data_IF_371880904328
#
_entry.id   IF_371880904328
#
_cell.length_a   1.000
_cell.length_b   1.000
_cell.length_c   1.000
_cell.angle_alpha   90.00
_cell.angle_beta   90.00
_cell.angle_gamma   90.00
#
_symmetry.space_group_name_H-M   'P 1'
#
loop_
_entity.id
_entity.type
_entity.pdbx_description
1 polymer ?
#
# COMPACT_ATOMS: atom_id res chain seq x y z
N UNK A 1 19.25 28.57 7.70
CA UNK A 1 17.75 28.24 7.98
C UNK A 1 17.87 26.90 7.81
N UNK A 2 17.36 26.42 8.51
CA UNK A 2 17.30 25.31 8.91
C UNK A 2 16.13 24.21 8.02
N UNK A 3 16.19 23.20 7.47
CA UNK A 3 15.40 22.42 6.66
C UNK A 3 14.75 21.24 8.28
N UNK A 4 13.28 21.70 7.74
CA UNK A 4 12.64 20.83 8.95
C UNK A 4 12.79 19.09 9.08
N UNK A 5 13.31 18.58 10.39
CA UNK A 5 13.74 17.26 10.30
C UNK A 5 12.39 16.33 10.48
N UNK A 6 12.96 14.90 9.89
CA UNK A 6 11.56 14.14 9.77
C UNK A 6 11.12 13.81 11.38
N UNK A 7 11.96 13.97 12.45
CA UNK A 7 12.19 13.43 13.60
C UNK A 7 11.10 14.15 14.33
N UNK A 8 11.03 15.72 13.98
CA UNK A 8 10.26 17.05 14.81
C UNK A 8 8.73 16.89 14.51
N UNK A 9 8.39 16.40 13.34
CA UNK A 9 6.97 16.04 12.72
C UNK A 9 6.48 14.92 13.71
N UNK A 10 4.65 15.32 14.29
CA UNK A 10 4.26 14.49 15.28
C UNK A 10 3.79 13.25 14.19
N UNK A 11 3.40 13.94 12.46
CA UNK A 11 2.57 13.21 11.81
C UNK A 11 4.00 11.91 11.13
N UNK A 12 4.92 11.94 11.50
CA UNK A 12 5.88 10.62 11.36
C UNK A 12 6.35 9.95 12.69
N UNK A 13 5.60 9.99 14.07
CA UNK A 13 4.76 9.10 15.30
C UNK A 13 5.84 7.69 15.10
N UNK A 14 5.11 6.93 14.05
CA UNK A 14 5.62 5.84 13.69
C UNK A 14 6.36 5.43 12.55
N UNK A 15 6.74 6.43 12.08
CA UNK A 15 8.05 6.29 10.90
C UNK A 15 9.26 5.35 11.31
N UNK A 16 9.69 5.60 12.75
CA UNK A 16 11.00 5.23 13.07
C UNK A 16 10.90 3.49 13.18
N UNK A 17 9.53 3.19 13.67
CA UNK A 17 9.26 1.65 14.44
C UNK A 17 8.50 0.95 13.11
N UNK A 18 7.80 1.34 11.78
CA UNK A 18 7.76 1.03 10.84
C UNK A 18 8.53 0.70 9.40
N UNK A 19 9.46 1.71 10.17
CA UNK A 19 10.51 1.65 8.66
C UNK A 19 12.14 0.97 9.50
N UNK A 20 11.91 0.03 10.81
CA UNK A 20 12.63 -0.17 12.04
C UNK A 20 13.27 -1.48 11.01
N UNK A 21 14.96 -1.18 10.75
CA UNK A 21 15.61 -2.48 10.09
C UNK A 21 15.27 -2.05 8.37
N UNK A 22 14.62 -1.40 7.88
CA UNK A 22 14.34 -1.47 6.74
C UNK A 22 15.02 0.09 5.90
N UNK A 23 15.88 -0.70 4.99
CA UNK A 23 17.15 0.32 4.14
C UNK A 23 15.78 1.11 2.88
N UNK A 24 15.01 1.96 2.69
CA UNK A 24 14.61 2.54 1.67
C UNK A 24 15.39 3.06 0.38
N UNK A 25 16.54 3.87 0.62
CA UNK A 25 17.47 3.97 0.18
C UNK A 25 18.11 2.93 -0.98
N UNK A 26 18.77 2.37 0.10
CA UNK A 26 19.21 1.13 -0.81
C UNK A 26 18.54 0.47 -1.90
N UNK A 27 16.92 0.08 -1.44
CA UNK A 27 15.62 -0.37 -2.54
C UNK A 27 16.03 0.41 -3.63
N UNK A 28 15.61 1.94 -3.38
CA UNK A 28 15.43 2.56 -4.79
C UNK A 28 17.11 2.91 -5.60
N UNK A 29 17.81 2.96 -5.03
CA UNK A 29 19.52 2.76 -5.29
C UNK A 29 19.36 1.66 -6.41
N UNK A 30 19.16 0.40 -5.77
CA UNK A 30 19.13 -0.82 -6.28
C UNK A 30 17.92 -0.94 -7.99
N UNK A 31 17.17 -0.35 -7.52
CA UNK A 31 15.86 -0.08 -8.61
C UNK A 31 16.58 0.82 -9.71
N UNK A 32 17.12 1.12 -9.50
CA UNK A 32 17.79 2.65 -10.38
C UNK A 32 19.17 2.38 -11.36
N UNK A 33 19.56 0.76 -10.85
CA UNK A 33 20.77 0.67 -11.58
C UNK A 33 20.07 -0.58 -12.82
N UNK A 34 20.48 -0.42 -13.88
CA UNK A 34 20.28 -1.30 -15.07
C UNK A 34 19.88 -3.16 -14.98
N UNK A 35 20.92 -3.26 -14.06
CA UNK A 35 21.28 -4.54 -14.09
C UNK A 35 20.85 -5.75 -13.14
N UNK A 36 20.13 -4.89 -12.78
CA UNK A 36 19.33 -5.12 -11.25
C UNK A 36 18.10 -5.92 -10.64
N UNK A 37 17.44 -6.04 -11.93
CA UNK A 37 15.74 -6.53 -12.00
C UNK A 37 15.44 -7.39 -10.88
N UNK A 38 16.43 -8.71 -10.60
CA UNK A 38 15.94 -9.83 -9.58
C UNK A 38 16.52 -9.16 -8.50
N UNK A 39 17.56 -8.15 -8.26
CA UNK A 39 18.29 -7.69 -6.78
C UNK A 39 16.53 -6.74 -6.57
N UNK A 40 16.46 -6.20 -7.33
CA UNK A 40 15.23 -4.62 -6.53
C UNK A 40 13.83 -5.58 -6.70
N UNK A 41 13.65 -6.83 -7.35
CA UNK A 41 12.20 -7.12 -6.97
C UNK A 41 12.30 -7.83 -5.57
N UNK A 42 13.18 -8.29 -5.66
CA UNK A 42 13.74 -9.11 -4.30
C UNK A 42 13.75 -8.29 -3.13
N UNK A 43 14.40 -7.12 -2.65
CA UNK A 43 14.13 -5.80 -2.08
C UNK A 43 13.23 -6.05 -1.69
N UNK A 44 12.42 -5.67 -2.92
CA UNK A 44 10.71 -4.87 -3.08
C UNK A 44 10.12 -5.86 -2.15
N UNK A 45 10.30 -7.31 -2.21
CA UNK A 45 9.42 -7.90 -1.60
C UNK A 45 9.91 -8.53 0.43
N UNK A 46 11.38 -8.35 0.43
CA UNK A 46 11.59 -8.31 1.65
C UNK A 46 11.63 -6.64 2.41
N UNK A 47 11.40 -6.03 1.67
CA UNK A 47 10.90 -4.64 2.31
C UNK A 47 9.81 -4.82 3.10
N UNK A 48 8.63 -5.27 1.70
CA UNK A 48 7.10 -5.63 2.31
C UNK A 48 6.83 -6.55 3.18
N UNK A 49 8.14 -7.33 3.86
CA UNK A 49 7.76 -8.52 4.61
C UNK A 49 8.38 -7.81 5.98
N UNK A 50 9.16 -7.32 5.73
CA UNK A 50 10.14 -6.39 7.29
C UNK A 50 8.66 -5.30 7.68
N UNK A 51 8.44 -4.56 6.66
CA UNK A 51 6.93 -3.76 6.65
C UNK A 51 5.92 -4.60 7.53
N UNK A 52 5.27 -5.48 7.18
CA UNK A 52 4.60 -5.74 7.68
C UNK A 52 4.93 -6.30 9.06
N UNK A 53 6.18 -7.33 9.19
CA UNK A 53 6.35 -7.47 10.63
C UNK A 53 6.84 -6.38 12.04
N UNK A 54 7.61 -5.19 11.13
CA UNK A 54 7.20 -3.94 11.48
C UNK A 54 5.26 -3.30 12.70
N UNK A 55 4.78 -3.21 11.25
CA UNK A 55 3.49 -3.28 11.56
C UNK A 55 2.89 -4.09 12.41
N UNK A 56 2.94 -5.85 12.36
CA UNK A 56 2.37 -6.51 13.66
C UNK A 56 2.54 -5.89 14.54
N UNK A 57 4.07 -5.29 15.19
CA UNK A 57 4.33 -4.66 16.31
C UNK A 57 3.70 -3.57 16.99
N UNK A 58 3.53 -2.57 16.40
CA UNK A 58 3.38 -1.42 16.23
C UNK A 58 1.50 -1.50 16.27
N UNK A 59 1.01 -2.03 15.83
CA UNK A 59 -0.57 -2.36 15.61
C UNK A 59 -1.48 -2.55 16.68
N UNK A 60 -0.69 -3.80 17.68
CA UNK A 60 -1.09 -4.29 18.59
C UNK A 60 -1.01 -2.99 20.13
N UNK A 61 0.48 -2.37 20.12
CA UNK A 61 0.72 -1.65 20.59
C UNK A 61 0.16 -0.40 20.83
N UNK A 62 -0.14 -0.12 20.15
CA UNK A 62 -0.71 1.48 19.49
C UNK A 62 -2.03 1.46 18.60
N UNK A 63 -2.19 1.12 17.41
CA UNK A 63 -3.15 1.32 16.82
C UNK A 63 -4.07 0.77 16.81
N UNK A 64 -4.38 -0.27 17.34
CA UNK A 64 -5.85 -0.87 17.68
C UNK A 64 -6.38 -0.55 19.38
N UNK A 65 -4.93 -0.23 20.02
CA UNK A 65 -5.83 0.50 21.67
C UNK A 65 -6.12 2.00 21.50
N UNK A 66 -5.42 2.79 20.89
CA UNK A 66 -5.81 4.01 19.97
C UNK A 66 -6.82 4.44 19.10
N UNK A 67 -6.95 3.01 18.29
CA UNK A 67 -8.28 3.14 16.97
C UNK A 67 -7.06 4.67 16.48
N UNK A 68 -6.10 4.44 16.40
CA UNK A 68 -6.03 5.48 15.15
C UNK A 68 -5.12 4.93 13.70
N UNK A 69 -6.01 6.14 13.13
CA UNK A 69 -6.23 5.96 11.42
C UNK A 69 -4.87 6.04 10.66
N UNK A 70 -3.83 6.67 11.48
CA UNK A 70 -2.67 6.63 10.92
C UNK A 70 -1.70 5.72 11.01
N UNK A 71 -1.93 4.94 11.47
CA UNK A 71 -1.29 3.45 10.96
C UNK A 71 -1.39 2.79 9.62
N UNK A 72 -2.68 2.90 9.17
CA UNK A 72 -2.79 1.94 8.43
C UNK A 72 -2.91 3.53 6.87
N UNK A 73 -3.06 4.46 7.38
CA UNK A 73 -2.50 5.59 6.21
C UNK A 73 -0.64 5.37 5.90
N UNK A 74 -0.25 5.13 6.59
CA UNK A 74 1.62 5.37 6.84
C UNK A 74 1.98 3.89 6.45
N UNK A 75 1.53 2.66 6.30
CA UNK A 75 1.59 1.95 6.13
C UNK A 75 0.96 1.58 4.47
N UNK A 76 0.16 2.01 3.98
CA UNK A 76 -0.11 2.43 2.62
C UNK A 76 0.30 2.72 2.02
N UNK A 77 1.04 4.15 2.51
CA UNK A 77 2.04 5.02 1.48
C UNK A 77 3.40 4.32 1.48
N UNK A 78 3.85 3.70 2.49
CA UNK A 78 4.90 2.73 2.25
C UNK A 78 4.96 1.59 0.91
N UNK A 79 3.49 0.95 0.69
CA UNK A 79 3.10 -0.19 0.02
C UNK A 79 3.11 1.11 -1.41
N UNK A 80 2.28 2.01 -1.33
CA UNK A 80 2.68 2.76 -2.59
C UNK A 80 4.38 3.39 -2.98
N UNK A 81 4.62 3.48 -2.51
CA UNK A 81 5.91 4.19 -2.59
C UNK A 81 7.05 2.70 -3.36
N UNK A 82 6.98 1.31 -2.59
CA UNK A 82 7.71 0.51 -3.41
C UNK A 82 6.82 0.12 -4.67
N UNK A 83 5.99 0.50 -4.90
CA UNK A 83 5.06 0.11 -6.33
C UNK A 83 5.86 1.02 -7.36
N UNK A 84 5.88 2.66 -6.59
CA UNK A 84 5.99 3.32 -7.55
C UNK A 84 7.82 3.01 -7.94
N UNK A 85 8.64 2.65 -6.83
CA UNK A 85 10.11 2.43 -7.05
C UNK A 85 9.93 1.23 -8.50
N UNK A 86 9.33 0.26 -7.90
CA UNK A 86 9.34 -0.84 -9.11
C UNK A 86 9.17 0.00 -10.39
N UNK A 87 7.83 0.83 -10.42
CA UNK A 87 7.41 1.45 -11.81
C UNK A 87 8.75 2.26 -12.42
N UNK A 88 9.46 3.19 -11.51
CA UNK A 88 10.43 3.90 -11.71
C UNK A 88 11.77 3.30 -12.37
N UNK A 89 11.80 1.69 -11.83
CA UNK A 89 13.06 1.08 -11.89
C UNK A 89 13.56 1.22 -13.49
N UNK A 90 14.66 1.25 -13.91
CA UNK A 90 15.19 1.33 -15.07
C UNK A 90 15.50 -0.01 -16.02
N UNK A 91 14.56 -1.14 -15.47
CA UNK A 91 15.02 -2.24 -16.34
C UNK A 91 13.58 -2.11 -16.88
N UNK A 92 13.54 -2.54 -18.27
CA UNK A 92 12.64 -2.22 -19.26
C UNK A 92 11.92 -3.37 -19.12
N UNK A 93 10.61 -4.13 -19.04
CA UNK A 93 9.90 -4.84 -18.46
C UNK A 93 8.60 -5.37 -19.01
N UNK A 94 7.80 -5.47 -20.04
CA UNK A 94 6.35 -5.75 -19.90
C UNK A 94 5.57 -5.77 -18.56
N UNK A 95 6.49 -7.31 -17.43
CA UNK A 95 6.22 -7.26 -16.65
C UNK A 95 6.36 -6.50 -14.98
N UNK A 96 6.66 -4.76 -15.42
CA UNK A 96 6.73 -4.54 -14.30
C UNK A 96 5.14 -4.61 -13.49
N UNK A 97 4.11 -4.78 -14.17
CA UNK A 97 2.90 -4.69 -13.68
C UNK A 97 2.68 -5.72 -12.79
N UNK A 98 3.01 -7.26 -13.33
CA UNK A 98 3.05 -8.85 -12.81
C UNK A 98 3.77 -8.51 -11.22
N UNK A 99 4.58 -7.61 -11.22
CA UNK A 99 5.62 -7.45 -9.93
C UNK A 99 5.07 -7.06 -8.79
N UNK A 100 4.16 -5.57 -9.47
CA UNK A 100 3.30 -4.78 -8.65
C UNK A 100 2.00 -5.55 -8.32
N UNK A 101 1.36 -6.30 -9.00
CA UNK A 101 0.54 -7.56 -8.99
C UNK A 101 0.96 -8.27 -7.69
N UNK A 102 2.18 -8.91 -7.66
CA UNK A 102 3.01 -9.79 -6.24
C UNK A 102 2.98 -8.57 -5.02
N UNK A 103 3.49 -7.29 -5.01
CA UNK A 103 3.33 -6.66 -4.31
C UNK A 103 1.88 -6.42 -3.35
N UNK A 104 0.92 -6.07 -4.36
CA UNK A 104 -0.50 -6.23 -4.12
C UNK A 104 -0.94 -7.14 -3.60
N UNK A 105 -0.77 -8.86 -4.14
CA UNK A 105 -0.87 -9.57 -3.11
C UNK A 105 -0.13 -10.38 -2.18
N UNK A 106 0.55 -9.90 -1.72
CA UNK A 106 1.47 -9.66 -0.68
C UNK A 106 1.18 -8.78 0.46
N UNK A 107 0.19 -7.90 0.19
CA UNK A 107 -0.87 -6.80 0.95
C UNK A 107 -1.43 -7.33 1.48
N UNK A 108 -2.82 -8.19 0.51
CA UNK A 108 -3.78 -8.60 0.64
C UNK A 108 -3.65 -9.75 1.83
N UNK A 109 -2.72 -10.70 1.69
CA UNK A 109 -1.84 -12.09 2.49
C UNK A 109 -1.97 -11.53 3.88
N UNK A 110 -1.33 -10.56 3.89
CA UNK A 110 -0.56 -9.97 5.46
C UNK A 110 -1.65 -9.27 6.07
N UNK A 111 -2.15 -8.10 5.46
CA UNK A 111 -2.61 -7.02 6.01
C UNK A 111 -4.09 -6.71 5.78
N UNK A 112 -4.58 -7.60 4.65
CA UNK A 112 -6.25 -7.73 4.67
C UNK A 112 -6.91 -8.89 5.12
N UNK A 113 -5.89 -9.78 6.28
CA UNK A 113 -6.62 -11.26 6.58
C UNK A 113 -7.15 -10.15 7.95
N UNK A 114 -8.64 -10.96 8.15
CA UNK A 114 -9.21 -10.35 9.48
C UNK A 114 -8.79 -10.42 10.62
N UNK A 115 -8.18 -9.02 11.12
CA UNK A 115 -8.26 -8.98 12.53
C UNK A 115 -8.96 -7.68 13.06
N UNK A 116 -9.05 -7.28 14.40
CA UNK A 116 -10.31 -6.40 14.81
C UNK A 116 -9.91 -5.17 14.35
N UNK A 117 -8.47 -4.36 14.06
CA UNK A 117 -8.22 -2.99 13.80
C UNK A 117 -7.60 -3.77 12.31
N UNK A 118 -8.24 -3.30 11.00
CA UNK A 118 -8.10 -3.69 9.72
C UNK A 118 -7.20 -2.40 8.81
N UNK A 119 -6.57 -2.76 8.14
CA UNK A 119 -6.15 -1.67 6.96
C UNK A 119 -6.96 -2.05 5.72
N UNK A 120 -7.47 -1.10 5.40
CA UNK A 120 -8.25 -1.39 3.89
C UNK A 120 -7.37 -0.77 2.87
N UNK A 121 -7.38 -1.24 2.11
CA UNK A 121 -6.41 -0.46 0.51
C UNK A 121 -7.37 -0.78 -0.55
N UNK A 122 -8.06 0.19 -1.13
CA UNK A 122 -8.90 -0.24 -2.33
C UNK A 122 -7.98 0.19 -3.53
N UNK A 123 -8.34 -0.85 -4.46
CA UNK A 123 -7.80 -1.16 -5.85
C UNK A 123 -8.66 -0.29 -7.10
N UNK A 124 -8.33 0.64 -7.26
CA UNK A 124 -9.36 1.52 -8.08
C UNK A 124 -7.97 2.36 -8.91
N UNK A 125 -8.49 2.83 -10.34
CA UNK A 125 -7.91 4.11 -10.78
C UNK A 125 -7.44 5.32 -10.08
N UNK A 126 -8.09 5.31 -9.25
CA UNK A 126 -7.56 6.62 -8.73
C UNK A 126 -7.26 6.71 -6.95
N UNK A 127 -7.20 5.75 -6.65
CA UNK A 127 -7.13 4.90 -5.07
C UNK A 127 -5.60 5.50 -4.72
N UNK A 128 -4.89 5.47 -5.43
CA UNK A 128 -3.55 5.74 -5.00
C UNK A 128 -3.61 7.22 -5.02
N UNK A 129 -3.86 8.01 -5.54
CA UNK A 129 -3.88 9.89 -5.63
C UNK A 129 -4.68 10.04 -4.31
N UNK A 130 -5.75 9.18 -4.25
CA UNK A 130 -6.76 9.41 -2.94
C UNK A 130 -6.32 8.99 -1.61
N UNK A 131 -5.19 7.77 -1.69
CA UNK A 131 -4.09 7.75 -0.51
C UNK A 131 -2.97 8.76 -0.54
N UNK A 132 -2.56 9.44 -1.35
CA UNK A 132 -2.12 10.33 -1.32
C UNK A 132 -2.09 11.94 -0.51
N UNK A 133 -3.07 12.00 -1.24
CA UNK A 133 -4.05 13.14 -0.68
C UNK A 133 -4.51 12.60 1.06
N UNK A 134 -5.09 11.90 1.28
CA UNK A 134 -5.27 11.67 3.10
C UNK A 134 -4.13 11.46 3.41
N UNK A 135 -2.87 10.95 3.15
CA UNK A 135 -1.72 10.58 3.89
C UNK A 135 -1.43 12.76 4.35
N UNK A 136 -1.30 12.95 2.63
CA UNK A 136 -1.23 14.63 2.91
C UNK A 136 -2.10 15.09 3.89
N UNK A 137 -2.90 15.24 4.13
CA UNK A 137 -4.10 15.51 4.87
C UNK A 137 -3.95 15.35 6.38
N UNK A 138 -3.89 13.87 6.31
CA UNK A 138 -3.44 13.33 7.62
C UNK A 138 -2.04 14.24 8.48
N UNK A 139 -1.23 13.93 8.06
CA UNK A 139 -0.14 14.57 8.08
C UNK A 139 0.10 16.17 8.21
N UNK A 140 -0.46 17.18 7.69
CA UNK A 140 -0.66 18.30 8.31
C UNK A 140 -1.83 18.65 9.47
N UNK A 141 -2.82 17.67 9.59
CA UNK A 141 -3.64 17.77 10.87
C UNK A 141 -2.85 17.36 11.85
N UNK A 142 -1.80 16.32 12.13
CA UNK A 142 -0.85 15.98 12.67
C UNK A 142 -0.07 17.08 13.68
N UNK A 143 0.69 17.65 12.25
CA UNK A 143 1.93 18.68 12.66
C UNK A 143 1.48 19.90 13.00
N UNK A 144 -0.18 20.49 12.59
CA UNK A 144 -0.15 22.00 13.28
C UNK A 144 -0.50 22.69 13.88
N UNK A 145 -0.08 21.95 14.90
CA UNK A 145 0.40 22.56 16.30
C UNK A 145 1.48 22.97 16.72
N UNK A 146 2.14 21.35 16.11
CA UNK A 146 3.88 22.14 16.06
C UNK A 146 4.02 23.34 14.69
N UNK A 147 3.77 23.29 13.74
CA UNK A 147 3.75 24.78 12.51
C UNK A 147 3.57 25.55 13.47
N UNK A 148 2.19 25.65 13.84
CA UNK A 148 1.43 27.08 14.41
C UNK A 148 2.70 27.38 15.54
N UNK A 149 3.45 26.90 16.87
CA UNK A 149 4.46 27.03 17.68
C UNK A 149 5.23 27.36 16.79
N UNK A 150 5.91 26.68 16.01
CA UNK A 150 6.92 26.99 15.15
C UNK A 150 6.84 28.01 14.54
N UNK A 151 5.93 28.50 14.30
CA UNK A 151 5.57 29.94 13.45
C UNK A 151 5.95 30.76 14.21
N UNK A 152 5.58 31.22 14.87
CA UNK A 152 6.37 32.10 15.97
C UNK A 152 7.71 32.57 15.98
N UNK A 153 8.79 31.55 15.82
CA UNK A 153 10.07 31.57 15.69
C UNK A 153 10.89 31.92 14.03
N UNK A 154 9.91 31.04 13.63
CA UNK A 154 10.39 30.90 11.69
C UNK A 154 9.07 31.54 10.60
N UNK A 155 9.06 32.45 10.63
CA UNK A 155 7.72 32.95 10.02
C UNK A 155 8.17 31.92 7.96
N UNK A 156 8.98 31.43 7.26
CA UNK A 156 8.97 30.54 6.62
C UNK A 156 8.85 28.98 6.89
N UNK A 157 8.54 28.52 8.31
CA UNK A 157 8.28 27.69 8.64
C UNK A 157 6.89 26.54 7.15
N UNK A 158 6.14 27.33 7.20
CA UNK A 158 5.17 26.62 6.38
C UNK A 158 5.58 26.23 4.54
N UNK A 159 6.48 27.29 4.13
CA UNK A 159 7.40 27.29 2.95
C UNK A 159 7.80 25.63 3.15
N UNK A 160 8.79 25.62 4.11
CA UNK A 160 9.75 24.50 4.30
C UNK A 160 9.11 23.43 4.63
N UNK A 161 7.96 23.69 4.90
CA UNK A 161 6.79 22.24 5.72
C UNK A 161 6.65 22.05 3.76
N UNK A 162 6.13 22.63 3.11
CA UNK A 162 5.43 22.95 1.77
C UNK A 162 6.67 21.80 0.78
N UNK A 163 7.67 22.28 0.86
CA UNK A 163 8.83 21.77 0.18
C UNK A 163 9.20 20.33 0.96
N UNK A 164 9.41 20.06 2.26
CA UNK A 164 9.31 18.72 2.94
C UNK A 164 8.31 17.99 1.89
N UNK A 165 6.27 18.27 2.09
CA UNK A 165 5.33 17.53 1.48
C UNK A 165 6.04 17.43 -0.13
N UNK A 166 6.31 18.24 -0.70
CA UNK A 166 6.70 18.30 -2.39
C UNK A 166 8.05 16.99 -2.00
N UNK A 167 8.96 16.53 -1.53
CA UNK A 167 10.45 15.62 -1.02
C UNK A 167 9.46 14.49 -1.53
N UNK A 168 8.62 14.98 0.08
CA UNK A 168 8.30 12.84 0.59
C UNK A 168 7.03 12.62 -0.24
N UNK A 169 6.06 13.45 -1.38
CA UNK A 169 5.03 12.69 -2.53
C UNK A 169 5.74 12.59 -3.81
N UNK A 170 6.70 13.14 -4.14
CA UNK A 170 7.12 13.83 -5.36
C UNK A 170 7.47 12.33 -6.14
N UNK A 171 8.22 11.44 -5.17
CA UNK A 171 8.29 9.94 -6.05
C UNK A 171 6.91 9.17 -6.54
N UNK A 172 5.91 9.45 -5.52
CA UNK A 172 4.81 8.86 -5.50
C UNK A 172 3.68 9.48 -6.35
N UNK A 173 3.82 10.78 -6.38
CA UNK A 173 2.62 11.51 -7.13
C UNK A 173 2.78 12.18 -8.40
N UNK A 174 2.72 11.27 -9.61
CA UNK A 174 2.87 11.27 -10.95
C UNK A 174 1.53 11.67 -11.49
N UNK A 175 1.29 13.29 -11.46
CA UNK A 175 -0.35 13.72 -12.28
C UNK A 175 -0.53 13.41 -13.44
N UNK A 176 0.47 12.75 -14.30
CA UNK A 176 0.51 13.06 -16.24
C UNK A 176 -0.25 12.07 -16.66
N UNK A 177 -1.29 11.22 -16.37
CA UNK A 177 -2.64 10.90 -17.02
C UNK A 177 -3.84 11.39 -16.66
N UNK A 178 -3.83 12.41 -14.78
CA UNK A 178 -5.11 13.24 -15.12
C UNK A 178 -5.21 14.79 -14.84
N UNK A 179 -4.25 15.18 -15.57
CA UNK A 179 -4.07 16.73 -15.52
C UNK A 179 -5.06 17.15 -16.06
N UNK A 180 -6.68 16.68 -16.86
CA UNK A 180 -7.65 17.17 -16.93
C UNK A 180 -8.58 17.23 -15.92
N UNK A 181 -8.47 16.40 -14.75
CA UNK A 181 -9.30 15.76 -14.19
C UNK A 181 -9.53 16.54 -12.93
N UNK A 182 -10.48 17.42 -12.23
CA UNK A 182 -11.09 18.04 -11.18
C UNK A 182 -11.14 17.23 -10.03
N UNK A 183 -10.38 17.23 -8.94
CA UNK A 183 -10.42 16.87 -7.66
C UNK A 183 -11.07 17.84 -6.57
N UNK A 184 -12.40 17.44 -5.93
CA UNK A 184 -13.18 17.25 -4.92
C UNK A 184 -12.79 16.89 -4.06
N UNK A 185 -12.22 17.55 -2.91
CA UNK A 185 -12.18 16.89 -1.50
C UNK A 185 -13.01 17.54 -0.62
N UNK A 186 -13.39 17.07 0.40
CA UNK A 186 -15.28 17.29 1.06
C UNK A 186 -13.90 16.46 2.43
N UNK A 187 -14.52 17.39 3.73
CA UNK A 187 -13.82 16.80 5.14
C UNK A 187 -15.08 17.24 5.70
N UNK A 188 -15.58 15.84 6.68
CA UNK A 188 -16.61 16.53 7.22
C UNK A 188 -18.29 16.74 6.82
N UNK A 189 -18.25 16.36 5.26
CA UNK A 189 -19.39 16.83 3.75
C UNK A 189 -18.86 18.20 3.59
N UNK A 190 -17.55 18.98 4.22
CA UNK A 190 -17.31 20.32 4.01
C UNK A 190 -16.64 20.15 2.81
N UNK A 191 -16.53 20.72 1.47
CA UNK A 191 -15.82 21.20 0.30
C UNK A 191 -14.79 21.99 1.06
N UNK A 192 -13.34 21.62 0.91
CA UNK A 192 -11.98 22.28 0.73
C UNK A 192 -12.54 23.64 -0.70
N UNK A 193 -12.71 24.59 -0.63
CA UNK A 193 -13.05 25.80 -1.25
C UNK A 193 -12.37 25.82 -2.40
N UNK A 194 -11.44 25.32 -3.39
CA UNK A 194 -10.53 24.98 -4.28
C UNK A 194 -11.16 23.36 -4.82
N UNK A 195 -11.23 23.93 -6.38
CA UNK A 195 -11.40 22.78 -7.02
C UNK A 195 -9.72 22.78 -6.94
N UNK A 196 -9.26 21.56 -6.94
CA UNK A 196 -7.82 20.82 -7.13
C UNK A 196 -7.76 20.44 -8.66
N UNK A 197 -6.51 20.49 -9.47
CA UNK A 197 -6.41 20.17 -10.48
C UNK A 197 -5.16 19.20 -10.21
N UNK A 198 -4.86 18.17 -10.57
CA UNK A 198 -4.24 16.89 -10.36
C UNK A 198 -2.55 17.44 -10.32
N UNK A 199 -2.26 18.24 -11.11
CA UNK A 199 -0.90 18.95 -11.51
C UNK A 199 -0.71 20.42 -10.61
N UNK A 200 -1.63 20.55 -9.43
CA UNK A 200 -1.51 21.27 -8.22
C UNK A 200 -1.54 20.22 -7.07
N UNK A 201 -1.34 19.10 -7.09
CA UNK A 201 -0.71 18.22 -6.00
C UNK A 201 0.60 18.44 -5.87
N UNK A 202 1.66 18.28 -4.68
CA UNK A 202 0.89 18.45 -3.68
C UNK A 202 0.00 19.41 -2.83
N UNK A 203 -0.77 19.46 -1.86
CA UNK A 203 -1.58 20.93 -1.80
C UNK A 203 -0.84 21.52 -0.69
N UNK A 204 -0.93 23.25 -1.15
CA UNK A 204 -0.60 23.86 -0.43
C UNK A 204 -0.54 24.07 1.49
N UNK A 205 0.63 24.32 2.12
CA UNK A 205 -0.25 24.40 3.56
C UNK A 205 -1.21 25.66 3.99
N UNK A 206 -1.16 26.53 3.41
CA UNK A 206 -1.81 27.62 3.35
C UNK A 206 -2.75 27.43 3.14
N UNK A 207 -3.47 27.01 1.94
CA UNK A 207 -4.77 26.15 1.72
C UNK A 207 -5.45 25.78 2.92
N UNK A 208 -4.40 24.59 3.44
CA UNK A 208 -5.23 23.70 4.67
C UNK A 208 -5.45 24.36 5.67
N UNK A 209 -4.27 25.08 5.76
CA UNK A 209 -4.68 26.16 7.25
C UNK A 209 -6.11 26.70 7.23
N UNK A 210 -6.37 27.38 6.22
CA UNK A 210 -7.89 28.20 6.41
C UNK A 210 -8.82 26.77 5.91
N UNK A 211 -8.66 25.68 5.68
CA UNK A 211 -9.69 24.83 6.24
C UNK A 211 -9.68 24.00 7.04
N UNK A 212 -10.65 23.64 8.36
CA UNK A 212 -11.33 23.08 9.59
C UNK A 212 -10.85 21.48 9.34
N UNK A 213 -9.65 21.11 9.39
CA UNK A 213 -9.35 19.62 9.22
C UNK A 213 -9.73 19.20 11.23
N UNK A 214 -10.74 18.28 11.20
CA UNK A 214 -10.84 18.36 13.00
C UNK A 214 -10.39 16.85 13.02
N UNK A 215 -10.86 15.73 12.16
CA UNK A 215 -11.07 14.70 11.86
C UNK A 215 -10.59 14.15 10.50
N UNK A 216 -9.62 12.77 10.53
CA UNK A 216 -8.77 12.94 9.03
C UNK A 216 -9.74 11.50 8.61
N UNK A 217 -11.06 10.83 9.70
CA UNK A 217 -11.75 9.85 9.18
C UNK A 217 -12.50 10.29 8.57
N UNK A 218 -13.28 11.01 8.30
CA UNK A 218 -14.39 11.67 7.51
C UNK A 218 -14.29 12.52 5.94
N UNK A 219 -13.14 12.12 5.48
CA UNK A 219 -12.19 12.84 4.45
C UNK A 219 -12.92 12.30 3.24
N UNK A 220 -13.56 12.67 2.06
CA UNK A 220 -13.83 11.85 0.84
C UNK A 220 -13.26 12.76 -0.04
N UNK A 221 -12.76 12.21 -0.91
CA UNK A 221 -12.10 12.56 -2.44
C UNK A 221 -12.86 11.85 -3.76
N UNK A 222 -13.22 13.41 -4.55
CA UNK A 222 -13.91 12.48 -5.44
C UNK A 222 -13.66 13.30 -6.28
N UNK A 223 -13.11 12.28 -7.85
CA UNK A 223 -12.67 12.95 -9.12
C UNK A 223 -13.61 12.90 -10.30
N UNK A 224 -13.58 14.00 -11.00
CA UNK A 224 -14.66 14.49 -12.12
C UNK A 224 -13.90 14.98 -13.05
N UNK A 225 -14.57 14.57 -14.02
CA UNK A 225 -14.01 14.80 -15.61
C UNK A 225 -14.27 15.96 -15.89
N UNK A 226 -13.22 16.81 -16.34
CA UNK A 226 -13.89 18.92 -17.04
C UNK A 226 -15.35 18.62 -17.74
N UNK A 227 -16.34 19.32 -17.22
CA UNK A 227 -17.15 19.75 -18.70
C UNK A 227 -16.90 19.63 -19.34
N UNK A 228 -16.73 19.85 -20.76
CA UNK A 228 -16.04 20.14 -21.49
C UNK A 228 -17.51 21.32 -21.93
N UNK A 229 -16.95 22.51 -22.16
CA UNK A 229 -17.85 23.22 -22.56
C UNK A 229 -17.85 23.42 -24.00
N UNK A 230 -19.11 22.85 -24.45
CA UNK A 230 -18.94 23.28 -25.89
C UNK A 230 -19.55 24.87 -26.18
N UNK A 231 -18.70 25.69 -26.67
CA UNK A 231 -19.52 27.13 -26.34
C UNK A 231 -20.58 26.79 -27.37
N UNK A 232 -22.03 27.26 -26.73
CA UNK A 232 -22.85 27.41 -27.33
C UNK A 232 -22.75 28.58 -28.73
N UNK A 233 -22.81 27.50 -29.79
CA UNK A 233 -23.45 28.12 -31.19
C UNK A 233 -23.98 29.34 -30.83
N UNK A 234 -23.84 30.53 -30.98
CA UNK A 234 -23.66 31.95 -30.93
C UNK A 234 -24.69 32.02 -32.11
N UNK A 235 -25.42 31.37 -32.94
CA UNK A 235 -26.12 31.96 -34.15
C UNK A 235 -26.77 32.88 -34.17
N UNK A 236 -26.44 34.27 -33.97
CA UNK A 236 -26.82 35.47 -34.27
C UNK A 236 -27.28 35.59 -35.70
N UNK A 237 -28.07 34.98 -35.84
CA UNK A 237 -29.61 35.41 -37.00
C UNK A 237 -30.72 36.22 -36.51
N UNK A 238 -30.15 37.83 -36.42
CA UNK A 238 -31.90 38.64 -36.92
C UNK A 238 -32.10 38.35 -37.98
N UNK A 239 -33.89 38.55 -38.05
CA UNK A 239 -34.45 39.75 -37.72
C UNK A 239 -36.12 38.77 -37.93
N UNK A 240 -37.24 39.40 -37.82
CA UNK A 240 -38.06 38.79 -36.58
C UNK A 240 -39.54 38.62 -37.44
N UNK A 241 -40.84 38.33 -36.66
CA UNK A 241 -42.04 38.73 -36.88
C UNK A 241 -43.00 38.13 -35.58
N UNK A 242 -43.83 39.02 -35.57
CA UNK A 242 -44.81 38.48 -34.32
C UNK A 242 -46.18 37.59 -34.92
N UNK A 243 -46.50 36.63 -33.61
CA UNK A 243 -47.55 35.98 -33.58
C UNK A 243 -48.56 35.52 -34.46
N UNK A 244 -48.57 34.51 -34.29
CA UNK A 244 -50.40 34.17 -34.63
C UNK A 244 -50.72 32.88 -33.52
N UNK A 245 -51.89 32.43 -33.07
CA UNK A 245 -52.41 31.40 -32.31
C UNK A 245 -53.14 30.69 -33.42
N UNK A 246 -52.84 29.08 -33.19
CA UNK A 246 -54.08 28.35 -33.30
C UNK A 246 -53.69 27.26 -32.68
N UNK A 247 -54.80 26.77 -31.88
CA UNK A 247 -55.40 25.39 -30.87
C UNK A 247 -55.61 24.32 -31.39
N UNK A 248 -55.03 23.36 -30.94
CA UNK A 248 -56.45 21.82 -30.97
C UNK A 248 -55.59 21.57 -29.57
N UNK A 249 -55.84 21.38 -28.44
CA UNK A 249 -57.32 20.53 -28.00
C UNK A 249 -56.99 18.60 -28.19
N UNK A 250 -56.38 17.65 -27.43
CA UNK A 250 -57.30 17.34 -26.44
C UNK A 250 -56.06 16.20 -25.58
N UNK A 251 -56.19 15.89 -24.30
CA UNK A 251 -57.03 15.62 -23.40
C UNK A 251 -56.01 14.92 -22.23
N UNK A 252 -56.74 15.20 -20.94
CA UNK A 252 -56.35 14.27 -19.26
C UNK A 252 -56.19 13.03 -19.32
N UNK A 253 -55.81 12.54 -18.49
CA UNK A 253 -55.65 11.96 -17.54
C UNK A 253 -54.74 11.19 -16.32
N UNK A 254 -54.51 11.92 -15.33
CA UNK A 254 -53.09 10.89 -14.45
C UNK A 254 -54.11 10.35 -14.00
N UNK A 255 -53.95 8.94 -12.78
CA UNK A 255 -53.96 8.28 -11.62
C UNK A 255 -52.62 7.51 -11.40
N UNK A 256 -52.42 7.68 -9.85
CA UNK A 256 -51.42 7.12 -9.83
C UNK A 256 -51.81 6.11 -8.80
N UNK A 257 -50.81 5.58 -7.48
CA UNK A 257 -50.52 4.40 -6.82
C UNK A 257 -49.55 2.93 -7.07
N UNK A 258 -49.25 2.41 -6.19
CA UNK A 258 -47.75 2.11 -6.01
C UNK A 258 -46.98 0.70 -6.40
N UNK A 259 -45.84 0.86 -6.99
CA UNK A 259 -45.33 -0.69 -7.01
C UNK A 259 -44.51 -1.40 -5.85
N UNK A 260 -45.71 -2.16 -5.37
CA UNK A 260 -45.34 -3.36 -3.87
C UNK A 260 -44.26 -4.01 -4.69
N UNK A 261 -43.14 -4.12 -3.49
CA UNK A 261 -41.81 -4.94 -3.42
C UNK A 261 -42.17 -6.27 -2.79
N UNK A 262 -42.57 -7.34 -4.02
CA UNK A 262 -42.63 -8.67 -3.78
C UNK A 262 -41.23 -9.72 -3.53
N UNK A 263 -40.82 -9.98 -2.44
CA UNK A 263 -39.48 -10.50 -1.96
C UNK A 263 -39.48 -12.04 -3.07
N UNK A 264 -38.43 -11.75 -3.94
CA UNK A 264 -38.19 -12.97 -4.72
C UNK A 264 -36.76 -13.61 -3.97
N UNK A 265 -37.25 -14.54 -3.80
CA UNK A 265 -36.89 -15.90 -3.06
C UNK A 265 -35.93 -16.01 -3.96
N UNK A 266 -34.83 -16.92 -2.82
CA UNK A 266 -33.43 -16.96 -3.39
C UNK A 266 -33.50 -18.79 -4.06
N UNK A 267 -32.77 -18.86 -5.28
CA UNK A 267 -31.66 -20.13 -5.57
C UNK A 267 -31.58 -20.03 -6.89
N UNK A 268 -30.19 -20.37 -7.02
CA UNK A 268 -29.41 -21.33 -7.80
C UNK A 268 -28.38 -20.97 -9.57
N UNK A 269 -28.26 -19.83 -9.11
CA UNK A 269 -27.11 -19.40 -9.98
C UNK A 269 -25.79 -20.17 -9.94
N UNK A 270 -25.42 -20.38 -11.45
CA UNK A 270 -23.76 -21.33 -11.87
C UNK A 270 -22.70 -21.02 -10.82
N UNK A 271 -22.85 -19.73 -9.92
CA UNK A 271 -21.86 -19.76 -8.76
C UNK A 271 -21.20 -20.94 -8.09
N UNK A 272 -22.61 -21.44 -7.61
CA UNK A 272 -22.75 -22.64 -6.83
C UNK A 272 -21.97 -23.70 -7.13
N UNK A 273 -22.31 -24.36 -8.58
CA UNK A 273 -21.52 -25.44 -9.20
C UNK A 273 -20.17 -25.11 -9.78
N UNK A 274 -19.85 -23.68 -9.52
CA UNK A 274 -18.18 -23.69 -9.99
C UNK A 274 -17.32 -23.65 -8.68
N UNK A 275 -17.81 -23.28 -7.20
CA UNK A 275 -17.78 -23.29 -5.93
C UNK A 275 -17.42 -24.64 -5.88
N UNK A 276 -18.20 -25.79 -5.78
CA UNK A 276 -18.69 -26.75 -5.32
C UNK A 276 -17.19 -27.66 -6.57
N UNK A 277 -17.06 -27.15 -7.65
CA UNK A 277 -15.68 -27.96 -8.81
C UNK A 277 -14.89 -27.63 -8.40
N UNK A 278 -14.67 -26.52 -8.21
CA UNK A 278 -13.16 -26.27 -7.77
C UNK A 278 -12.75 -26.56 -6.64
N UNK A 279 -13.33 -26.71 -5.36
CA UNK A 279 -13.10 -27.09 -4.09
C UNK A 279 -12.93 -28.84 -3.94
N UNK A 280 -13.98 -29.23 -4.76
CA UNK A 280 -13.54 -30.96 -5.41
C UNK A 280 -12.32 -31.16 -5.94
N UNK A 281 -11.89 -30.39 -6.73
CA UNK A 281 -10.31 -30.91 -7.54
C UNK A 281 -8.98 -30.16 -6.66
N UNK A 282 -9.44 -29.56 -5.82
CA UNK A 282 -8.18 -29.11 -4.80
C UNK A 282 -8.15 -30.45 -3.72
N UNK A 283 -9.47 -30.96 -3.03
CA UNK A 283 -9.79 -31.91 -2.73
C UNK A 283 -8.68 -33.10 -3.07
N UNK A 284 -9.33 -33.58 -4.49
CA UNK A 284 -8.76 -34.38 -5.01
C UNK A 284 -7.22 -34.86 -5.32
N UNK A 285 -7.05 -33.35 -5.61
CA UNK A 285 -5.19 -33.08 -5.36
C UNK A 285 -4.80 -33.66 -4.30
N UNK A 286 -5.19 -32.91 -3.37
CA UNK A 286 -4.35 -32.81 -1.88
C UNK A 286 -4.57 -34.75 -1.31
N UNK A 287 -5.72 -34.92 -1.83
CA UNK A 287 -5.82 -36.98 -1.47
C UNK A 287 -4.70 -37.64 -1.98
N UNK A 288 -4.51 -37.35 -3.40
CA UNK A 288 -3.49 -37.69 -4.18
C UNK A 288 -1.73 -37.33 -4.09
N UNK A 289 -1.56 -36.77 -3.58
CA UNK A 289 -0.14 -36.11 -2.61
C UNK A 289 -0.07 -36.58 -1.22
N UNK A 290 -1.13 -36.96 -0.48
CA UNK A 290 -1.12 -37.86 0.86
C UNK A 290 -1.09 -39.60 0.10
N UNK A 291 -1.51 -39.74 -0.68
CA UNK A 291 -1.90 -41.46 -0.81
C UNK A 291 -0.22 -41.28 -1.36
N UNK A 292 0.66 -40.59 -2.55
CA UNK A 292 1.50 -40.86 -2.83
C UNK A 292 2.89 -40.64 -1.72
N UNK A 293 2.77 -39.59 -0.77
CA UNK A 293 3.41 -39.57 0.52
C UNK A 293 3.22 -40.68 1.52
N UNK A 294 2.22 -41.77 1.31
CA UNK A 294 2.06 -43.13 1.53
C UNK A 294 2.62 -43.96 1.40
N UNK A 295 2.22 -44.13 0.19
CA UNK A 295 2.31 -45.19 -0.78
C UNK A 295 3.36 -45.68 -1.24
N UNK A 296 4.39 -44.05 -1.78
CA UNK A 296 5.18 -43.93 -3.00
C UNK A 296 6.52 -44.01 -1.60
N UNK A 297 7.65 -44.45 -2.36
CA UNK A 297 8.73 -44.83 -1.95
C UNK A 297 9.70 -43.20 -1.65
N UNK A 298 8.59 -41.64 -2.01
CA UNK A 298 9.21 -40.20 -1.91
C UNK A 298 9.46 -40.48 -0.37
N UNK A 299 8.37 -40.75 0.47
CA UNK A 299 8.73 -40.59 1.97
C UNK A 299 9.90 -41.17 2.61
N UNK A 300 10.15 -42.41 2.38
CA UNK A 300 11.62 -42.59 2.85
C UNK A 300 12.29 -41.66 1.77
N UNK A 301 12.42 -41.61 0.89
CA UNK A 301 13.43 -40.58 0.23
C UNK A 301 13.73 -39.53 0.56
N UNK A 302 12.83 -38.54 1.47
CA UNK A 302 12.62 -37.11 1.67
C UNK A 302 13.47 -37.47 3.14
N UNK A 303 13.05 -38.16 4.03
CA UNK A 303 13.28 -38.73 5.63
C UNK A 303 14.92 -39.14 5.30
N UNK A 304 15.61 -40.05 3.74
CA UNK A 304 16.91 -40.04 3.87
C UNK A 304 17.57 -39.01 3.53
N UNK A 305 17.05 -38.19 3.19
CA UNK A 305 17.96 -37.29 2.42
C UNK A 305 17.81 -35.71 3.31
N UNK A 306 17.29 -35.59 4.57
CA UNK A 306 17.26 -34.81 5.87
C UNK A 306 18.16 -35.45 6.49
N UNK A 307 18.11 -36.99 6.57
CA UNK A 307 19.52 -37.34 7.77
C UNK A 307 20.58 -37.09 7.06
N UNK A 308 20.82 -37.25 6.08
CA UNK A 308 22.03 -37.23 4.98
C UNK A 308 23.11 -35.90 5.65
N UNK A 309 21.93 -34.75 4.91
CA UNK A 309 22.03 -33.69 5.55
C UNK A 309 22.88 -32.84 6.74
N UNK A 310 22.37 -33.56 7.61
CA UNK A 310 22.37 -33.26 9.18
C UNK A 310 23.82 -34.06 9.63
N UNK A 311 24.15 -35.20 9.34
CA UNK A 311 25.02 -35.81 9.55
C UNK A 311 26.68 -35.04 8.66
N UNK A 312 26.10 -34.52 7.51
CA UNK A 312 27.32 -33.57 6.61
C UNK A 312 27.30 -31.96 7.82
N UNK A 313 26.34 -31.67 8.11
CA UNK A 313 26.13 -30.66 8.54
C UNK A 313 27.18 -30.81 10.01
N UNK A 314 26.97 -32.22 10.64
CA UNK A 314 27.80 -32.49 11.63
C UNK A 314 29.30 -32.56 11.72
N UNK A 315 29.94 -33.15 10.38
CA UNK A 315 31.20 -33.31 9.89
C UNK A 315 32.05 -31.74 9.81
N UNK A 316 31.21 -31.07 9.09
CA UNK A 316 31.78 -30.21 8.57
C UNK A 316 31.70 -29.08 10.05
N UNK A 317 31.13 -29.33 11.06
CA UNK A 317 31.48 -28.17 11.93
C UNK A 317 32.27 -29.02 12.97
N UNK A 318 32.59 -29.88 12.82
CA UNK A 318 33.68 -30.82 14.24
C UNK A 318 34.48 -30.55 13.26
N UNK A 319 34.85 -30.16 11.82
CA UNK A 319 36.01 -29.78 11.34
C UNK A 319 36.86 -28.44 11.14
N UNK A 320 35.20 -27.90 11.74
CA UNK A 320 36.22 -26.26 11.84
C UNK A 320 36.54 -25.88 13.40
N UNK A 321 36.05 -26.88 13.86
CA UNK A 321 36.09 -26.34 15.73
C UNK A 321 37.79 -27.37 15.91
N UNK A 322 37.78 -27.94 15.05
CA UNK A 322 38.88 -28.75 14.93
C UNK A 322 40.36 -27.73 14.82
N UNK A 323 40.04 -27.03 13.38
CA UNK A 323 40.73 -25.94 12.86
C UNK A 323 41.33 -24.93 13.55
N UNK A 324 39.96 -24.24 14.68
CA UNK A 324 39.79 -23.18 15.65
C UNK A 324 41.32 -23.37 16.55
N UNK A 325 41.00 -24.60 17.34
CA UNK A 325 42.36 -25.06 18.26
C UNK A 325 43.80 -24.73 17.94
N UNK A 326 44.08 -23.98 18.34
CA UNK A 326 45.72 -23.75 18.20
C UNK A 326 46.23 -24.39 19.23
N UNK A 327 47.02 -25.82 19.53
CA UNK A 327 47.24 -26.42 20.64
C UNK A 327 48.04 -25.24 21.86
N UNK A 328 47.27 -25.05 22.74
CA UNK A 328 47.77 -25.25 24.42
C UNK A 328 49.07 -25.81 23.97
N UNK A 329 49.72 -25.78 24.94
CA UNK A 329 51.22 -25.62 25.88
C UNK A 329 50.83 -26.67 26.89
N UNK A 330 50.58 -28.18 26.42
CA UNK A 330 50.62 -29.18 28.10
C UNK A 330 51.34 -30.33 27.85
N UNK A 331 52.64 -30.40 28.76
CA UNK A 331 53.50 -31.52 28.39
C UNK A 331 52.76 -32.72 29.39
N UNK A 332 52.08 -33.29 28.46
CA UNK A 332 51.41 -34.63 29.06
C UNK A 332 52.42 -35.88 28.56
N UNK A 333 52.91 -36.51 29.87
CA UNK A 333 54.28 -37.55 29.81
C UNK A 333 53.31 -38.72 28.97
N UNK A 334 54.56 -39.48 27.77
CA UNK A 334 53.97 -40.84 27.94
C UNK A 334 54.58 -41.78 28.73
N UNK A 335 54.16 -42.15 29.46
CA UNK A 335 54.64 -43.36 30.15
C UNK A 335 54.81 -45.02 29.22
N UNK A 336 55.66 -45.43 28.95
CA UNK A 336 55.46 -46.84 28.22
C UNK A 336 55.58 -48.01 29.28
N UNK A 337 54.39 -48.19 29.71
CA UNK A 337 54.39 -49.52 30.63
C UNK A 337 55.35 -50.62 29.68
N UNK A 338 56.14 -51.17 30.15
CA UNK A 338 56.93 -52.51 29.37
C UNK A 338 56.67 -53.45 30.12
N UNK A 339 56.35 -54.71 29.41
CA UNK A 339 56.19 -56.32 29.73
C UNK A 339 55.44 -56.78 30.07
N UNK A 340 54.97 -58.16 30.59
CA UNK A 340 55.17 -59.39 30.01
C UNK A 340 54.34 -60.08 29.01
N UNK A 341 53.91 -61.21 28.52
CA UNK A 341 54.87 -62.60 28.20
C UNK A 341 55.13 -62.69 27.19
#
# INVERSE_FOLDING_TARGET
MGKIKDDELPSNRYKRDLLKNIKIKELEDTCKSDNTKYNCISQAIEFCTSLYSNYHTIRKRFCELQNDPKCCIDVNYYIDYVNEIIKSSKFNDPTKEEYIQKIEQIWRDYFGKTHAYKCTREENTHSKYERCIINQLSDFFNDKDYLEKASSQNSNIYIEYDQYIQEKLSNILKCEKLNSENISITINDQPIAQRVKCNNLPLKSQLLKNNIINNVQNIKVTFSAEAIRTPARDDHSHTPVEESRITHGTGFAETGSPLVIEPLDETNSSFTRIIVTVISMILGIFFLFLMLYKFSPFGSLVNNRIKKGGEIQQTINYEKIQLLEEPEDSQYYIKYDSSSH
#
